data_IF_665689501025
#
_entry.id   IF_665689501025
#
_cell.length_a   1.000
_cell.length_b   1.000
_cell.length_c   1.000
_cell.angle_alpha   90.00
_cell.angle_beta   90.00
_cell.angle_gamma   90.00
#
_symmetry.space_group_name_H-M   'P 1'
#
loop_
_entity.id
_entity.type
_entity.pdbx_description
1 polymer ?
#
# COMPACT_ATOMS: atom_id res chain seq x y z
N UNK A 1 3.84 12.89 10.12
CA UNK A 1 4.33 13.80 11.17
C UNK A 1 2.93 14.41 11.88
N UNK A 2 2.20 15.26 11.31
CA UNK A 2 0.38 15.10 11.97
C UNK A 2 -0.12 13.75 13.14
N UNK A 3 0.41 12.91 12.66
CA UNK A 3 0.00 11.62 13.37
C UNK A 3 0.92 11.09 14.44
N UNK A 4 2.10 12.02 14.90
CA UNK A 4 2.71 11.54 15.60
C UNK A 4 3.88 10.39 15.54
N UNK A 5 3.37 9.84 14.17
CA UNK A 5 4.04 8.32 14.11
C UNK A 5 5.95 8.53 13.54
N UNK A 6 5.80 9.66 12.80
CA UNK A 6 7.25 10.16 12.32
C UNK A 6 7.42 11.31 13.27
N UNK A 7 8.99 11.58 13.91
CA UNK A 7 9.73 12.69 14.56
C UNK A 7 10.09 13.49 12.99
N UNK A 8 10.86 13.08 12.53
CA UNK A 8 11.22 13.38 10.93
C UNK A 8 11.05 12.81 9.64
N UNK A 9 10.89 13.72 8.55
CA UNK A 9 11.04 12.87 6.73
C UNK A 9 12.21 13.58 6.23
N UNK A 10 12.82 12.66 6.13
CA UNK A 10 14.06 13.29 5.00
C UNK A 10 13.62 12.34 3.37
N UNK A 11 12.96 12.95 2.44
CA UNK A 11 12.72 11.78 1.33
C UNK A 11 12.13 13.31 -0.16
N UNK A 12 13.65 14.19 -0.10
CA UNK A 12 13.48 15.06 -0.85
C UNK A 12 12.29 16.01 -0.90
N UNK A 13 11.67 16.50 0.30
CA UNK A 13 10.47 17.48 0.08
C UNK A 13 10.60 18.79 -0.19
N UNK A 14 10.53 19.36 -0.92
CA UNK A 14 10.63 20.47 -1.43
C UNK A 14 10.02 21.58 -0.12
N UNK A 15 11.00 22.50 -0.44
CA UNK A 15 10.89 23.64 0.69
C UNK A 15 9.66 24.49 0.13
N UNK A 16 8.83 24.66 0.36
CA UNK A 16 7.73 25.51 -0.40
C UNK A 16 7.02 26.27 0.82
N UNK A 17 6.04 27.52 0.49
CA UNK A 17 5.41 27.97 1.08
C UNK A 17 4.43 27.31 1.65
N UNK A 18 3.74 26.44 0.74
CA UNK A 18 2.32 25.36 0.97
C UNK A 18 3.16 24.51 2.09
N UNK A 19 4.10 23.69 1.82
CA UNK A 19 4.91 23.21 2.90
C UNK A 19 5.55 23.53 4.12
N UNK A 20 6.01 24.85 4.38
CA UNK A 20 5.97 25.41 5.20
C UNK A 20 4.86 25.64 6.09
N UNK A 21 3.87 25.86 5.47
CA UNK A 21 2.74 26.42 6.23
C UNK A 21 2.76 25.34 6.82
N UNK A 22 2.45 23.70 6.64
CA UNK A 22 2.15 22.50 7.57
C UNK A 22 3.14 21.91 8.42
N UNK A 23 4.51 22.31 8.06
CA UNK A 23 5.43 21.39 8.61
C UNK A 23 6.68 22.81 8.78
N UNK A 24 7.64 22.07 9.79
CA UNK A 24 9.04 22.74 9.89
C UNK A 24 10.11 21.84 9.58
N UNK A 25 11.13 23.20 8.41
CA UNK A 25 12.27 22.47 8.21
C UNK A 25 13.31 22.77 8.63
N UNK A 26 14.45 22.06 8.26
CA UNK A 26 15.75 22.01 8.76
C UNK A 26 16.60 22.94 7.89
N UNK A 27 18.01 23.39 8.14
CA UNK A 27 18.61 23.66 6.86
C UNK A 27 18.29 23.02 5.57
N UNK A 28 18.38 23.15 4.34
CA UNK A 28 18.22 22.97 2.93
C UNK A 28 19.15 22.09 3.33
N UNK A 29 19.57 20.89 2.57
CA UNK A 29 20.29 20.00 2.70
C UNK A 29 20.99 19.91 1.41
N UNK A 30 19.68 19.53 0.53
CA UNK A 30 19.97 19.64 -1.01
C UNK A 30 19.61 20.51 -1.82
N UNK A 31 20.35 21.21 -3.22
CA UNK A 31 19.77 22.11 -3.95
C UNK A 31 19.70 21.22 -5.35
N UNK A 32 18.78 21.56 -6.44
CA UNK A 32 18.43 20.68 -7.73
C UNK A 32 17.38 21.60 -8.50
N UNK A 33 17.28 21.47 -9.65
CA UNK A 33 16.63 21.81 -10.87
C UNK A 33 15.71 20.62 -11.63
N UNK A 34 14.37 21.01 -12.30
CA UNK A 34 13.53 20.04 -13.23
C UNK A 34 14.54 19.64 -14.35
N UNK A 35 14.31 18.50 -14.53
CA UNK A 35 14.77 17.58 -15.69
C UNK A 35 13.49 17.22 -16.77
N UNK A 36 13.69 17.37 -17.90
CA UNK A 36 13.00 16.44 -19.28
C UNK A 36 13.20 14.91 -18.99
N UNK A 37 12.58 14.22 -19.37
CA UNK A 37 12.73 12.68 -19.77
C UNK A 37 11.45 12.74 -20.79
N UNK A 38 12.35 12.02 -22.19
CA UNK A 38 11.43 11.60 -23.25
C UNK A 38 11.54 9.98 -23.59
N UNK A 39 10.92 9.73 -24.09
CA UNK A 39 11.35 8.45 -25.19
C UNK A 39 12.58 8.41 -25.74
N UNK A 40 13.48 7.49 -25.92
CA UNK A 40 14.83 7.31 -26.78
C UNK A 40 14.66 7.87 -27.94
N UNK A 41 13.64 6.95 -28.77
CA UNK A 41 13.51 7.95 -30.26
C UNK A 41 12.55 8.83 -29.90
N UNK A 42 12.40 10.29 -29.36
CA UNK A 42 11.25 11.23 -29.31
C UNK A 42 12.68 12.64 -29.42
N UNK A 43 12.11 13.22 -30.59
CA UNK A 43 13.38 14.18 -30.77
C UNK A 43 12.37 15.54 -30.84
N UNK A 44 13.26 17.02 -30.28
CA UNK A 44 13.01 18.05 -30.24
C UNK A 44 11.72 18.48 -29.22
N UNK A 45 11.94 17.99 -28.02
CA UNK A 45 11.13 17.81 -26.74
C UNK A 45 12.26 18.26 -25.58
N UNK A 46 13.33 19.28 -25.89
CA UNK A 46 14.06 19.45 -24.96
C UNK A 46 14.10 20.64 -24.13
N UNK A 47 12.90 21.40 -23.95
CA UNK A 47 13.00 22.67 -23.68
C UNK A 47 11.35 22.36 -23.34
N UNK A 48 10.61 23.94 -22.04
CA UNK A 48 9.40 23.44 -21.68
C UNK A 48 8.19 24.03 -22.88
N UNK A 49 8.91 24.91 -23.30
CA UNK A 49 8.44 25.52 -24.94
C UNK A 49 7.94 24.80 -25.87
N UNK A 50 8.93 23.92 -25.95
CA UNK A 50 8.93 22.62 -27.49
C UNK A 50 8.06 21.19 -26.27
N UNK A 51 7.22 21.76 -25.17
CA UNK A 51 6.41 20.73 -24.50
C UNK A 51 5.13 21.42 -25.36
N UNK A 52 4.63 22.15 -25.87
CA UNK A 52 3.47 22.65 -25.67
C UNK A 52 2.49 21.83 -26.95
N UNK A 53 1.28 22.07 -26.55
CA UNK A 53 0.54 21.05 -27.74
C UNK A 53 1.20 19.05 -27.14
N UNK A 54 1.81 19.02 -26.53
CA UNK A 54 2.19 17.77 -26.21
C UNK A 54 1.46 17.12 -24.62
N UNK A 55 1.44 15.35 -24.16
CA UNK A 55 1.56 15.37 -23.12
C UNK A 55 2.35 15.05 -22.00
N UNK A 56 2.47 16.05 -21.03
CA UNK A 56 3.84 15.76 -19.91
C UNK A 56 3.04 15.04 -18.62
N UNK A 57 4.07 14.07 -18.11
CA UNK A 57 3.72 13.57 -17.13
C UNK A 57 4.39 14.08 -16.23
N UNK A 58 3.63 14.83 -14.67
CA UNK A 58 4.43 15.17 -13.63
C UNK A 58 3.65 14.85 -12.31
N UNK A 59 4.34 15.06 -11.08
CA UNK A 59 3.72 15.28 -9.67
C UNK A 59 2.83 16.05 -9.58
N UNK A 60 2.23 16.03 -8.24
CA UNK A 60 1.42 17.18 -7.85
C UNK A 60 2.19 17.78 -6.86
N UNK A 61 1.21 18.98 -6.72
CA UNK A 61 2.51 19.96 -5.94
C UNK A 61 3.61 19.87 -6.15
N UNK A 62 4.60 19.85 -7.07
CA UNK A 62 5.41 20.13 -7.30
C UNK A 62 6.00 21.46 -8.28
N UNK A 63 7.46 21.82 -8.21
CA UNK A 63 7.60 22.93 -8.79
C UNK A 63 7.75 22.71 -10.18
N UNK A 64 7.88 21.16 -10.75
CA UNK A 64 7.38 21.12 -12.34
C UNK A 64 6.10 21.26 -12.67
N UNK A 65 4.93 20.85 -11.80
CA UNK A 65 3.99 21.19 -11.96
C UNK A 65 3.57 22.64 -12.16
N UNK A 66 4.25 23.34 -11.38
CA UNK A 66 3.90 24.85 -11.24
C UNK A 66 4.21 25.40 -12.51
N UNK A 67 5.81 25.02 -13.20
CA UNK A 67 6.61 25.74 -14.46
C UNK A 67 5.75 25.51 -15.42
N UNK A 68 5.00 23.88 -15.56
CA UNK A 68 4.24 23.59 -16.81
C UNK A 68 3.49 24.21 -17.18
N UNK A 69 2.14 24.81 -16.38
CA UNK A 69 0.81 24.68 -16.01
C UNK A 69 1.34 26.70 -16.00
N UNK A 70 2.37 27.40 -16.18
CA UNK A 70 2.93 28.49 -16.58
C UNK A 70 3.23 28.42 -17.92
N UNK A 71 3.44 27.64 -18.18
CA UNK A 71 3.85 27.39 -19.58
C UNK A 71 2.87 27.61 -20.06
N UNK A 72 1.92 27.12 -20.17
CA UNK A 72 0.66 26.66 -20.78
C UNK A 72 0.49 26.55 -22.03
N UNK A 73 -0.49 26.00 -22.61
CA UNK A 73 -0.45 24.94 -23.63
C UNK A 73 0.14 23.34 -23.88
N UNK A 74 0.71 23.16 -22.35
CA UNK A 74 0.68 21.98 -21.90
C UNK A 74 -0.12 21.01 -21.88
N UNK A 75 -0.51 19.20 -22.21
CA UNK A 75 -1.84 18.82 -21.34
C UNK A 75 -1.00 17.82 -20.05
N UNK A 76 -0.92 18.50 -19.36
CA UNK A 76 -0.78 18.05 -18.02
C UNK A 76 -1.49 16.54 -17.43
N UNK A 77 -0.39 15.18 -17.34
CA UNK A 77 -1.20 14.26 -16.74
C UNK A 77 -0.05 14.17 -15.15
N UNK A 78 -1.02 14.63 -13.91
CA UNK A 78 -0.30 14.94 -12.19
C UNK A 78 -0.85 13.40 -11.89
N UNK A 79 0.23 12.89 -11.27
CA UNK A 79 0.65 11.88 -10.57
C UNK A 79 0.85 11.45 -9.36
N UNK A 80 0.37 10.89 -8.41
CA UNK A 80 0.60 10.90 -6.53
C UNK A 80 1.87 10.02 -6.70
N UNK A 81 2.77 9.19 -7.95
CA UNK A 81 3.86 8.58 -7.87
C UNK A 81 4.77 8.34 -9.10
N UNK A 82 6.13 8.97 -8.79
CA UNK A 82 7.03 9.11 -9.80
C UNK A 82 6.60 7.71 -10.64
N UNK A 83 6.55 6.66 -9.98
CA UNK A 83 6.63 5.26 -10.98
C UNK A 83 6.08 5.00 -11.93
N UNK A 84 4.64 5.59 -11.86
CA UNK A 84 3.84 5.84 -12.25
C UNK A 84 3.97 6.71 -13.90
N UNK A 85 4.20 7.66 -13.31
CA UNK A 85 4.64 8.84 -14.52
C UNK A 85 5.56 8.35 -15.20
N UNK A 86 7.28 7.92 -15.07
CA UNK A 86 7.92 7.27 -15.63
C UNK A 86 7.61 6.04 -16.31
N UNK A 87 6.80 5.43 -16.11
CA UNK A 87 5.83 3.82 -16.77
C UNK A 87 4.86 4.37 -18.30
N UNK A 88 4.07 5.12 -17.84
CA UNK A 88 3.57 5.95 -18.94
C UNK A 88 4.14 6.29 -19.57
N UNK A 89 5.33 7.33 -19.44
CA UNK A 89 6.39 7.75 -20.44
C UNK A 89 6.87 6.00 -21.60
N UNK A 90 7.28 5.38 -20.53
CA UNK A 90 7.66 3.84 -21.66
C UNK A 90 6.58 3.57 -22.25
N UNK A 91 5.56 3.54 -21.94
CA UNK A 91 4.58 2.99 -22.16
C UNK A 91 3.12 3.94 -23.47
N UNK A 92 4.01 5.05 -23.88
CA UNK A 92 3.57 5.87 -25.12
C UNK A 92 2.43 6.31 -24.45
N UNK A 93 2.12 6.61 -23.29
CA UNK A 93 0.72 7.22 -22.62
C UNK A 93 1.25 8.36 -22.34
N UNK A 94 2.35 9.36 -22.01
CA UNK A 94 2.60 10.79 -22.54
C UNK A 94 4.11 10.91 -23.19
N UNK A 95 4.08 11.95 -23.51
CA UNK A 95 5.54 11.98 -24.52
C UNK A 95 6.44 12.52 -23.65
N UNK A 96 6.53 13.41 -22.57
CA UNK A 96 7.63 13.85 -21.88
C UNK A 96 7.14 13.62 -20.61
N UNK A 97 8.11 13.48 -19.49
CA UNK A 97 8.15 13.46 -18.13
C UNK A 97 9.03 14.49 -17.50
N UNK A 98 8.65 15.81 -16.75
CA UNK A 98 9.22 16.46 -16.39
C UNK A 98 9.44 16.80 -14.51
N UNK A 99 10.15 15.93 -13.84
CA UNK A 99 10.74 15.60 -12.48
C UNK A 99 11.95 16.61 -12.06
N UNK A 100 12.17 16.68 -11.20
CA UNK A 100 13.33 16.84 -10.44
C UNK A 100 14.56 16.23 -10.55
N UNK A 101 15.65 16.35 -11.30
CA UNK A 101 16.95 15.41 -11.38
C UNK A 101 17.42 14.41 -10.53
N UNK A 102 17.32 14.32 -9.29
CA UNK A 102 17.37 12.92 -8.39
C UNK A 102 16.22 12.02 -8.67
N UNK A 103 15.07 12.44 -9.13
CA UNK A 103 13.96 11.84 -9.16
C UNK A 103 14.30 10.93 -11.25
N UNK A 104 15.03 12.06 -11.56
CA UNK A 104 15.04 12.21 -12.96
C UNK A 104 16.31 11.02 -12.95
N UNK A 105 16.93 11.35 -12.45
CA UNK A 105 18.68 10.01 -12.58
C UNK A 105 18.10 8.50 -12.07
N UNK A 106 17.22 8.43 -11.37
CA UNK A 106 16.78 7.21 -10.13
C UNK A 106 15.90 6.34 -11.61
N UNK A 107 14.90 6.74 -11.99
CA UNK A 107 13.76 6.68 -12.87
C UNK A 107 14.17 6.11 -14.48
N UNK A 108 14.92 7.65 -14.80
CA UNK A 108 14.84 7.44 -16.60
C UNK A 108 16.52 7.03 -16.99
N UNK A 109 17.43 6.92 -16.12
CA UNK A 109 19.10 6.95 -16.63
C UNK A 109 18.77 5.55 -16.60
N UNK A 110 18.26 4.08 -15.22
CA UNK A 110 18.18 3.06 -15.86
C UNK A 110 17.46 1.97 -16.56
N UNK A 111 16.06 2.86 -17.33
CA UNK A 111 15.27 2.58 -18.75
C UNK A 111 15.96 3.23 -20.05
N UNK A 112 16.25 1.58 -20.72
CA UNK A 112 17.20 1.81 -22.31
C UNK A 112 15.97 2.43 -23.15
N UNK A 113 14.56 2.87 -22.58
CA UNK A 113 13.89 3.53 -23.50
C UNK A 113 13.71 4.99 -23.18
N UNK A 114 14.03 5.14 -22.21
CA UNK A 114 14.20 6.70 -22.11
C UNK A 114 15.38 7.47 -22.29
N UNK A 115 15.56 8.50 -22.38
CA UNK A 115 16.34 9.52 -22.21
C UNK A 115 16.28 11.04 -21.25
N UNK A 116 16.95 11.33 -20.99
CA UNK A 116 17.23 12.70 -20.17
C UNK A 116 17.62 14.08 -20.92
N UNK A 117 16.93 14.79 -21.23
CA UNK A 117 16.94 15.92 -22.55
C UNK A 117 17.13 17.26 -21.86
N UNK A 118 17.41 18.37 -22.63
CA UNK A 118 17.48 19.72 -22.54
C UNK A 118 18.59 20.41 -20.93
N UNK A 119 18.54 21.47 -21.01
CA UNK A 119 19.19 21.63 -19.37
C UNK A 119 18.37 21.65 -18.67
N UNK A 120 18.75 22.27 -17.29
CA UNK A 120 18.28 22.09 -16.01
C UNK A 120 17.17 23.35 -15.85
N UNK A 121 15.48 22.90 -15.35
CA UNK A 121 14.99 24.18 -15.43
C UNK A 121 14.91 24.26 -14.08
N UNK A 122 14.41 25.53 -13.85
CA UNK A 122 14.02 26.25 -12.21
C UNK A 122 15.50 25.77 -11.65
N UNK A 123 14.84 25.87 -10.09
CA UNK A 123 15.62 25.97 -8.45
C UNK A 123 15.04 25.30 -7.44
N UNK A 124 14.97 24.32 -6.94
CA UNK A 124 14.38 23.63 -5.79
C UNK A 124 15.33 23.84 -4.29
N UNK A 125 14.85 23.35 -3.42
CA UNK A 125 15.68 22.70 -2.30
C UNK A 125 15.36 21.67 -1.60
N UNK A 126 15.82 21.37 -1.16
CA UNK A 126 15.26 19.97 -0.18
C UNK A 126 15.55 20.10 1.27
N UNK A 127 14.38 20.02 2.28
CA UNK A 127 14.89 20.10 3.77
C UNK A 127 14.13 18.83 4.53
N UNK A 128 14.85 18.53 5.93
CA UNK A 128 14.38 17.47 6.52
C UNK A 128 13.40 18.25 7.18
N UNK A 129 11.92 17.34 6.51
CA UNK A 129 10.90 18.11 7.38
C UNK A 129 10.86 18.05 8.78
N UNK A 130 10.09 18.36 9.67
CA UNK A 130 9.79 18.20 11.52
C UNK A 130 8.07 18.62 11.83
N UNK A 131 7.80 17.96 12.37
CA UNK A 131 6.41 18.11 12.98
C UNK A 131 6.50 19.92 13.81
N UNK A 132 5.44 20.50 13.52
CA UNK A 132 5.90 22.18 14.12
C UNK A 132 6.26 21.85 15.56
N UNK A 133 6.47 22.85 15.97
CA UNK A 133 6.91 22.90 17.05
C UNK A 133 7.94 22.41 17.82
N UNK A 134 9.19 21.27 17.06
CA UNK A 134 10.22 20.43 17.64
C UNK A 134 11.58 21.48 17.81
N UNK A 135 11.46 22.61 17.93
CA UNK A 135 12.97 23.76 17.41
C UNK A 135 13.91 23.22 18.55
N UNK A 136 13.53 22.43 19.34
CA UNK A 136 15.26 21.76 19.58
C UNK A 136 15.65 20.22 18.59
N UNK A 137 15.10 19.65 17.93
CA UNK A 137 15.10 18.80 17.44
C UNK A 137 15.62 19.14 15.78
N UNK A 138 15.25 20.26 15.99
CA UNK A 138 15.63 20.95 14.41
C UNK A 138 16.76 21.55 14.42
N UNK A 139 17.41 22.22 15.47
CA UNK A 139 18.46 22.76 15.73
C UNK A 139 19.59 21.89 15.93
N UNK A 140 19.53 20.51 16.05
CA UNK A 140 20.27 19.31 16.69
C UNK A 140 20.44 19.59 14.76
N UNK A 141 19.21 19.01 13.90
CA UNK A 141 19.66 18.61 12.72
C UNK A 141 20.19 19.61 12.05
N UNK A 142 20.07 20.96 12.31
CA UNK A 142 20.72 21.97 11.47
C UNK A 142 22.32 22.07 11.95
N UNK A 143 22.46 21.89 13.25
CA UNK A 143 23.94 21.75 13.71
C UNK A 143 24.82 20.78 13.30
N UNK A 144 24.31 19.58 12.88
CA UNK A 144 24.98 18.47 11.67
C UNK A 144 25.01 18.64 10.57
N UNK A 145 24.04 18.96 9.88
CA UNK A 145 23.85 19.51 8.87
C UNK A 145 25.20 20.49 8.63
N UNK A 146 25.24 21.44 9.54
CA UNK A 146 26.34 22.41 9.15
C UNK A 146 27.99 21.91 9.04
N UNK A 147 28.02 20.77 10.20
CA UNK A 147 29.31 20.76 10.03
C UNK A 147 29.70 19.41 8.88
N UNK A 148 27.98 18.54 8.54
CA UNK A 148 29.09 18.01 7.54
C UNK A 148 29.14 18.71 6.16
N UNK A 149 28.45 19.52 5.99
CA UNK A 149 29.00 20.84 5.12
C UNK A 149 30.48 21.38 5.15
N UNK A 150 31.03 21.63 6.12
CA UNK A 150 32.10 22.20 6.52
C UNK A 150 33.16 20.81 6.30
N UNK A 151 32.84 19.67 6.87
CA UNK A 151 34.28 18.78 6.76
C UNK A 151 34.33 18.18 5.22
N UNK A 152 32.69 18.23 4.66
CA UNK A 152 32.80 17.95 3.15
C UNK A 152 32.36 16.27 3.20
N UNK A 153 31.47 16.54 4.20
CA UNK A 153 31.24 14.41 4.47
C UNK A 153 29.37 14.53 3.51
N UNK A 154 28.87 15.95 3.47
CA UNK A 154 28.08 16.30 3.04
C UNK A 154 28.08 15.83 1.30
N UNK A 155 29.23 16.47 1.17
CA UNK A 155 29.42 16.16 -0.32
C UNK A 155 30.15 14.80 -1.29
N UNK A 156 30.59 14.06 -0.01
CA UNK A 156 30.81 12.78 -0.10
C UNK A 156 29.94 11.83 -0.47
N UNK A 157 29.12 12.22 0.08
CA UNK A 157 27.64 11.34 0.35
C UNK A 157 27.20 11.61 -1.37
N UNK A 158 26.88 12.53 -1.74
CA UNK A 158 26.33 13.06 -2.53
C UNK A 158 27.06 12.77 -4.20
N UNK A 159 28.47 12.45 -3.84
CA UNK A 159 28.84 12.39 -5.26
C UNK A 159 28.98 10.48 -4.97
N UNK A 160 29.21 9.94 -4.78
CA UNK A 160 28.80 8.59 -4.38
C UNK A 160 27.68 8.42 -4.74
N UNK A 161 26.51 9.03 -4.54
CA UNK A 161 25.17 8.76 -5.85
C UNK A 161 25.05 9.50 -6.86
N UNK A 162 26.34 9.97 -7.41
CA UNK A 162 26.31 10.85 -8.55
C UNK A 162 25.24 11.99 -8.49
N UNK A 163 24.92 12.33 -7.74
CA UNK A 163 23.88 13.31 -7.38
C UNK A 163 24.50 15.18 -6.94
N UNK A 164 26.05 14.99 -6.69
CA UNK A 164 26.63 16.46 -6.43
C UNK A 164 27.23 17.53 -8.43
N UNK A 165 26.93 18.28 -7.96
CA UNK A 165 26.43 19.26 -9.28
C UNK A 165 27.51 20.29 -8.76
N UNK A 166 27.37 21.06 -10.08
CA UNK A 166 28.50 22.58 -9.91
C UNK A 166 27.33 23.49 -8.87
N UNK A 167 25.43 23.00 -9.26
CA UNK A 167 24.96 24.34 -8.54
C UNK A 167 24.76 23.65 -7.02
N UNK A 168 25.28 22.80 -6.27
CA UNK A 168 25.42 22.05 -5.11
C UNK A 168 27.06 22.64 -4.72
N UNK A 169 27.32 22.39 -5.67
CA UNK A 169 29.25 23.34 -5.05
C UNK A 169 29.20 24.85 -4.29
N UNK A 170 28.02 25.51 -5.98
CA UNK A 170 28.18 26.60 -5.26
C UNK A 170 26.72 26.98 -4.16
N UNK A 171 25.87 26.41 -3.85
CA UNK A 171 24.92 26.17 -2.76
C UNK A 171 25.30 26.58 -1.91
N UNK A 172 26.66 25.16 -1.41
CA UNK A 172 27.24 24.82 -0.14
C UNK A 172 28.25 25.81 -0.27
N UNK A 173 29.16 26.51 -1.06
CA UNK A 173 30.28 26.99 -0.95
C UNK A 173 31.89 25.51 -0.87
N UNK A 174 31.07 24.58 -1.53
CA UNK A 174 32.27 23.41 -1.20
C UNK A 174 32.93 23.58 -2.90
N UNK A 175 34.10 24.06 -2.86
CA UNK A 175 34.44 24.16 -4.01
C UNK A 175 35.59 23.05 -4.13
N UNK A 176 35.65 22.44 -3.64
CA UNK A 176 36.62 20.85 -3.12
C UNK A 176 36.87 20.42 -4.65
N UNK A 177 38.21 20.01 -4.94
CA UNK A 177 38.31 19.50 -6.12
C UNK A 177 38.30 17.96 -5.91
N UNK A 178 38.33 17.01 -4.89
CA UNK A 178 37.97 15.89 -4.22
C UNK A 178 37.46 15.19 -5.53
N UNK A 179 37.62 14.53 -5.84
CA UNK A 179 36.36 13.11 -6.42
C UNK A 179 36.24 12.24 -5.78
N UNK A 180 35.25 11.94 -5.28
CA UNK A 180 34.74 10.20 -4.71
C UNK A 180 33.81 9.92 -5.88
N UNK A 181 34.40 8.23 -6.37
CA UNK A 181 33.65 7.94 -7.45
C UNK A 181 32.26 7.46 -6.79
N UNK A 182 31.31 7.60 -7.67
CA UNK A 182 29.59 7.15 -7.40
C UNK A 182 29.66 5.99 -6.99
N UNK A 183 30.20 4.86 -6.29
CA UNK A 183 30.09 3.55 -5.71
C UNK A 183 28.75 3.13 -5.30
N UNK A 184 28.35 4.17 -5.22
CA UNK A 184 26.45 3.41 -4.85
C UNK A 184 25.75 3.58 -5.93
N UNK A 185 25.58 4.47 -6.64
CA UNK A 185 25.06 4.63 -7.77
C UNK A 185 25.95 3.75 -8.57
N UNK A 186 26.78 2.86 -8.88
CA UNK A 186 27.29 2.29 -9.82
C UNK A 186 26.48 0.85 -9.36
N UNK A 187 26.81 0.79 -8.28
CA UNK A 187 26.11 -0.63 -7.60
C UNK A 187 24.75 -0.54 -7.93
N UNK A 188 24.20 0.26 -7.65
CA UNK A 188 22.54 0.33 -7.45
C UNK A 188 21.84 -0.09 -8.89
N UNK A 189 22.63 0.52 -10.14
CA UNK A 189 22.92 0.50 -11.65
C UNK A 189 22.85 -1.05 -11.98
N UNK A 190 23.97 -1.56 -11.40
CA UNK A 190 24.18 -2.88 -11.59
C UNK A 190 23.05 -4.34 -11.14
N UNK A 191 22.79 -3.89 -9.60
CA UNK A 191 21.59 -4.33 -9.12
C UNK A 191 20.16 -4.12 -9.93
N UNK A 192 19.95 -3.52 -10.82
CA UNK A 192 18.35 -2.41 -11.11
C UNK A 192 18.64 -3.09 -12.84
N UNK A 193 19.28 -2.76 -13.55
CA UNK A 193 19.78 -3.30 -14.47
C UNK A 193 19.00 -4.98 -14.75
N UNK A 194 17.57 -4.50 -16.11
CA UNK A 194 17.37 -5.85 -16.12
C UNK A 194 18.47 -6.70 -16.66
N UNK A 195 18.48 -8.33 -16.20
CA UNK A 195 19.20 -9.16 -16.40
C UNK A 195 19.23 -9.47 -17.83
N UNK A 196 20.09 -9.91 -18.40
CA UNK A 196 20.17 -10.29 -19.86
C UNK A 196 19.73 -11.83 -20.10
N UNK A 197 20.08 -12.38 -19.11
CA UNK A 197 20.03 -13.75 -19.08
C UNK A 197 18.70 -14.45 -18.41
N UNK A 198 17.97 -15.65 -18.32
CA UNK A 198 17.26 -16.15 -17.30
C UNK A 198 17.52 -16.36 -16.00
N UNK A 199 18.88 -16.71 -16.45
CA UNK A 199 19.62 -17.50 -15.05
C UNK A 199 19.44 -16.55 -14.12
N UNK A 200 19.86 -15.30 -14.64
CA UNK A 200 20.32 -14.30 -13.23
C UNK A 200 18.92 -13.59 -13.01
N UNK A 201 17.82 -13.53 -13.68
CA UNK A 201 16.49 -13.50 -13.18
C UNK A 201 15.93 -14.33 -11.73
N UNK A 202 16.17 -15.51 -12.60
CA UNK A 202 15.67 -16.55 -11.65
C UNK A 202 16.83 -16.77 -10.46
N UNK A 203 18.12 -16.16 -10.14
CA UNK A 203 18.68 -16.04 -8.98
C UNK A 203 18.48 -15.04 -8.64
N UNK A 204 18.14 -13.90 -9.13
CA UNK A 204 17.23 -12.68 -8.49
C UNK A 204 15.78 -12.90 -7.89
N UNK A 205 15.12 -13.23 -8.37
CA UNK A 205 13.93 -14.23 -7.71
C UNK A 205 14.06 -14.91 -6.20
N UNK A 206 15.29 -15.51 -6.79
CA UNK A 206 15.30 -16.63 -5.53
C UNK A 206 15.82 -15.69 -4.36
N UNK A 207 16.09 -14.30 -4.39
CA UNK A 207 17.04 -13.55 -3.73
C UNK A 207 15.57 -12.82 -2.99
N UNK A 208 14.49 -12.95 -3.60
CA UNK A 208 13.42 -11.92 -3.18
C UNK A 208 13.07 -12.98 -1.71
N UNK A 209 12.75 -14.41 -1.90
CA UNK A 209 12.03 -15.09 -0.87
C UNK A 209 11.77 -15.18 0.62
N UNK A 210 13.04 -14.40 1.20
CA UNK A 210 12.67 -14.32 2.92
C UNK A 210 12.19 -13.00 2.41
N UNK A 211 12.24 -11.71 1.62
CA UNK A 211 11.20 -10.62 1.71
C UNK A 211 9.67 -11.26 1.31
N UNK A 212 9.10 -12.31 0.39
CA UNK A 212 8.26 -12.71 0.26
C UNK A 212 7.53 -13.86 1.16
N UNK A 213 8.55 -14.82 2.19
CA UNK A 213 8.53 -15.25 2.86
C UNK A 213 7.83 -14.43 4.21
N UNK A 214 8.09 -13.39 4.26
CA UNK A 214 8.04 -12.28 5.73
C UNK A 214 6.23 -11.90 4.98
N UNK A 215 6.47 -11.13 4.44
CA UNK A 215 5.47 -10.88 3.74
C UNK A 215 4.07 -11.52 3.52
N UNK A 216 4.11 -12.86 3.28
CA UNK A 216 3.21 -13.86 3.21
C UNK A 216 3.03 -14.36 4.83
N UNK A 217 3.93 -14.49 5.52
CA UNK A 217 3.76 -14.17 7.16
C UNK A 217 2.29 -13.13 7.63
N UNK A 218 2.86 -11.99 7.13
CA UNK A 218 2.36 -11.22 7.52
C UNK A 218 0.97 -11.19 6.88
N UNK A 219 0.36 -11.35 5.81
CA UNK A 219 -0.46 -11.57 5.42
C UNK A 219 -1.43 -12.77 6.00
N UNK A 220 -1.02 -13.78 6.44
CA UNK A 220 -1.20 -14.71 6.83
C UNK A 220 -1.97 -14.08 8.28
N UNK A 221 -0.92 -13.35 9.30
CA UNK A 221 -1.06 -12.82 10.37
C UNK A 221 -2.76 -12.17 10.73
N UNK A 222 -2.16 -10.77 9.63
CA UNK A 222 -3.37 -9.52 9.88
C UNK A 222 -4.81 -10.59 9.66
N UNK A 223 -5.01 -11.54 8.70
CA UNK A 223 -6.04 -12.09 7.99
C UNK A 223 -6.64 -12.86 8.97
N UNK A 224 -5.95 -13.80 9.97
CA UNK A 224 -6.25 -14.51 11.10
C UNK A 224 -6.52 -13.72 12.29
N UNK A 225 -6.03 -12.77 12.33
CA UNK A 225 -6.32 -12.16 13.33
C UNK A 225 -7.62 -11.24 13.26
N UNK A 226 -7.75 -11.15 11.60
CA UNK A 226 -9.50 -10.12 11.66
C UNK A 226 -10.09 -11.12 11.28
N UNK A 227 -10.32 -12.39 11.00
CA UNK A 227 -11.34 -13.50 10.89
C UNK A 227 -11.73 -14.08 12.39
N UNK A 228 -10.82 -13.99 13.17
CA UNK A 228 -10.54 -14.35 14.99
C UNK A 228 -11.88 -12.77 15.67
N UNK A 229 -11.49 -11.56 15.14
CA UNK A 229 -12.65 -11.02 15.58
C UNK A 229 -13.87 -10.81 14.49
N UNK A 230 -13.32 -11.43 13.35
CA UNK A 230 -14.88 -11.12 12.31
C UNK A 230 -16.03 -12.00 12.88
N UNK A 231 -15.47 -13.55 13.76
CA UNK A 231 -16.26 -14.70 14.27
C UNK A 231 -16.86 -14.07 15.33
N UNK A 232 -15.57 -13.60 16.26
CA UNK A 232 -16.65 -13.09 17.74
C UNK A 232 -17.86 -12.04 17.56
N UNK A 233 -17.36 -10.73 16.70
CA UNK A 233 -17.83 -9.79 16.56
C UNK A 233 -19.65 -9.75 16.01
N UNK A 234 -18.85 -11.05 14.58
CA UNK A 234 -20.11 -11.55 14.06
C UNK A 234 -21.30 -12.13 14.92
N UNK A 235 -20.65 -12.50 15.66
CA UNK A 235 -21.89 -13.76 16.21
C UNK A 235 -22.39 -12.84 17.16
N UNK A 236 -21.77 -12.06 18.01
CA UNK A 236 -22.08 -10.55 18.80
C UNK A 236 -23.65 -10.38 18.13
N UNK A 237 -23.44 -9.67 16.79
CA UNK A 237 -23.81 -8.81 15.93
C UNK A 237 -25.28 -10.14 15.56
N UNK A 238 -25.35 -11.27 15.39
CA UNK A 238 -26.11 -12.11 15.00
C UNK A 238 -27.42 -12.66 16.07
N UNK A 239 -26.32 -13.02 17.12
CA UNK A 239 -27.11 -13.09 18.42
C UNK A 239 -28.10 -11.27 19.20
N UNK A 240 -27.46 -9.68 18.86
CA UNK A 240 -28.47 -8.79 18.97
C UNK A 240 -29.30 -8.87 18.08
N UNK A 241 -29.10 -8.98 16.63
CA UNK A 241 -30.31 -9.23 16.04
C UNK A 241 -31.20 -9.96 15.94
N UNK A 242 -31.02 -11.03 16.57
CA UNK A 242 -32.11 -11.97 16.80
C UNK A 242 -32.59 -12.30 18.37
N UNK A 243 -32.37 -12.03 19.27
CA UNK A 243 -32.37 -11.71 20.62
C UNK A 243 -32.77 -10.32 21.23
N UNK A 244 -31.85 -9.45 20.80
CA UNK A 244 -31.34 -7.99 21.83
C UNK A 244 -33.02 -7.52 21.35
N UNK A 245 -32.85 -6.08 22.44
CA UNK A 245 -34.24 -5.36 22.90
C UNK A 245 -33.95 -4.66 20.79
N UNK A 246 -35.36 -4.12 20.88
CA UNK A 246 -36.14 -3.22 20.00
C UNK A 246 -34.33 -2.56 19.24
N UNK A 247 -33.90 -1.55 20.22
CA UNK A 247 -32.66 -0.62 20.02
C UNK A 247 -31.27 -1.46 19.78
N UNK A 248 -31.31 -2.62 20.62
CA UNK A 248 -29.89 -3.16 19.61
C UNK A 248 -30.02 -3.71 18.47
N UNK A 249 -31.23 -4.65 18.28
CA UNK A 249 -31.59 -5.21 16.80
C UNK A 249 -31.73 -4.50 16.10
N UNK A 250 -32.00 -3.09 15.98
CA UNK A 250 -31.88 -2.08 14.95
C UNK A 250 -30.71 -1.39 14.56
N UNK A 251 -29.54 -1.45 15.45
CA UNK A 251 -28.48 -1.07 15.55
C UNK A 251 -27.85 -2.05 14.93
N UNK A 252 -27.86 -2.93 15.08
CA UNK A 252 -27.01 -4.16 14.61
C UNK A 252 -27.56 -4.35 13.12
N UNK A 253 -28.81 -4.44 12.88
CA UNK A 253 -29.43 -4.28 11.44
C UNK A 253 -28.80 -3.19 10.59
N UNK A 254 -28.87 -2.14 11.18
CA UNK A 254 -28.23 -0.88 10.57
C UNK A 254 -26.54 -0.91 10.24
N UNK A 255 -25.89 -1.52 11.23
CA UNK A 255 -24.12 -1.77 11.07
C UNK A 255 -23.79 -3.08 10.14
N UNK A 256 -24.90 -4.25 9.96
CA UNK A 256 -24.73 -5.11 8.90
C UNK A 256 -24.64 -4.06 7.36
N UNK A 257 -25.81 -3.53 7.26
CA UNK A 257 -26.02 -3.10 6.06
C UNK A 257 -25.42 -1.69 5.79
N UNK A 258 -25.16 -0.83 6.28
CA UNK A 258 -23.54 0.35 6.40
C UNK A 258 -22.43 -0.62 5.79
N UNK A 259 -21.83 -1.55 6.97
CA UNK A 259 -20.46 -2.24 6.34
C UNK A 259 -20.86 -3.03 5.04
N UNK A 260 -21.82 -3.65 4.51
CA UNK A 260 -21.89 -4.40 3.33
C UNK A 260 -22.09 -3.57 2.34
N UNK A 261 -22.90 -2.46 2.72
CA UNK A 261 -22.92 -1.07 1.71
C UNK A 261 -21.93 -0.48 1.11
N UNK A 262 -20.69 -0.07 1.87
CA UNK A 262 -19.62 0.44 1.81
C UNK A 262 -18.26 -0.26 1.60
N UNK A 263 -17.74 0.26 0.50
CA UNK A 263 -16.56 -0.54 -0.19
C UNK A 263 -15.71 -0.50 1.10
N UNK A 264 -15.16 -1.52 0.95
CA UNK A 264 -13.91 -2.02 2.29
C UNK A 264 -12.82 -1.64 1.94
N UNK A 265 -12.02 -1.33 0.88
CA UNK A 265 -10.80 0.14 0.74
C UNK A 265 -11.58 1.50 2.01
N UNK A 266 -12.57 1.92 1.33
CA UNK A 266 -13.30 3.52 2.00
C UNK A 266 -12.86 2.60 3.64
N UNK A 267 -13.64 1.68 3.97
CA UNK A 267 -13.68 1.50 5.58
C UNK A 267 -12.00 1.08 6.25
N UNK A 268 -11.26 0.94 5.11
CA UNK A 268 -9.48 0.83 5.72
C UNK A 268 -9.20 1.75 6.00
N UNK A 269 -9.14 2.36 4.64
CA UNK A 269 -8.86 4.24 5.07
C UNK A 269 -9.66 4.99 5.82
N UNK A 270 -11.02 5.36 6.14
CA UNK A 270 -11.26 6.17 7.26
C UNK A 270 -10.75 5.22 8.49
N UNK A 271 -10.48 4.28 8.85
CA UNK A 271 -9.89 3.30 9.99
C UNK A 271 -8.28 4.30 10.33
N UNK A 272 -8.32 3.90 9.53
CA UNK A 272 -6.28 4.51 9.58
C UNK A 272 -5.93 6.24 9.48
N UNK A 273 -7.06 6.74 8.21
CA UNK A 273 -6.48 8.03 8.03
C UNK A 273 -7.72 8.90 8.86
N UNK A 274 -9.15 8.56 8.89
CA UNK A 274 -9.76 9.30 9.67
C UNK A 274 -9.89 9.46 11.25
N UNK A 275 -9.76 8.22 12.02
CA UNK A 275 -10.22 7.94 13.57
C UNK A 275 -9.27 8.82 13.80
N UNK A 276 -7.76 9.23 13.35
CA UNK A 276 -6.60 10.06 14.08
C UNK A 276 -7.15 11.55 14.62
N UNK A 277 -8.23 12.13 13.61
CA UNK A 277 -8.53 13.47 13.73
C UNK A 277 -10.00 13.14 15.29
N UNK A 278 -10.10 12.32 15.67
CA UNK A 278 -10.72 12.15 16.92
C UNK A 278 -9.88 11.57 17.66
N UNK A 279 -8.78 11.40 17.81
CA UNK A 279 -7.48 11.14 19.14
C UNK A 279 -7.26 9.83 18.20
N UNK A 280 -8.01 8.56 18.03
CA UNK A 280 -7.70 7.33 18.10
C UNK A 280 -6.79 6.70 16.78
N UNK A 281 -5.63 6.73 17.54
CA UNK A 281 -4.12 6.24 16.04
C UNK A 281 -3.88 4.78 16.26
N UNK A 282 -4.14 4.42 15.63
CA UNK A 282 -3.77 3.01 15.13
C UNK A 282 -2.62 2.45 14.42
N UNK A 283 -1.54 1.82 14.83
CA UNK A 283 -0.63 1.33 14.02
C UNK A 283 -1.12 0.64 12.86
N UNK A 284 -0.73 0.61 11.41
CA UNK A 284 -1.05 -0.45 10.29
C UNK A 284 -1.25 -1.71 10.38
N UNK A 285 -0.76 -2.47 11.18
CA UNK A 285 -1.48 -3.55 11.27
C UNK A 285 -2.94 -4.02 12.69
N UNK A 286 -2.91 -3.33 13.48
CA UNK A 286 -3.94 -3.03 13.79
C UNK A 286 -5.22 -2.58 13.07
N UNK A 287 -4.65 -1.90 12.82
CA UNK A 287 -5.94 -0.92 11.74
C UNK A 287 -6.29 -1.87 10.71
N UNK A 288 -5.50 -2.59 9.96
CA UNK A 288 -6.09 -3.26 9.08
C UNK A 288 -6.73 -5.06 9.37
N UNK A 289 -6.15 -5.39 10.77
CA UNK A 289 -7.02 -6.42 11.41
C UNK A 289 -8.26 -5.72 12.43
N UNK A 290 -8.72 -4.55 12.35
CA UNK A 290 -10.00 -3.98 12.75
C UNK A 290 -10.95 -3.86 11.28
N UNK A 291 -10.70 -3.01 10.57
CA UNK A 291 -10.78 -2.65 9.25
C UNK A 291 -11.66 -4.27 8.65
N UNK A 292 -10.79 -5.17 8.08
CA UNK A 292 -10.63 -6.43 7.35
C UNK A 292 -11.57 -6.67 8.61
N UNK A 293 -11.56 -7.25 10.40
CA UNK A 293 -12.58 -7.95 11.03
C UNK A 293 -13.86 -7.54 11.09
N UNK A 294 -14.01 -6.13 11.26
CA UNK A 294 -14.80 -5.18 11.38
C UNK A 294 -16.09 -5.99 10.18
N UNK A 295 -15.51 -5.67 9.28
CA UNK A 295 -16.11 -5.66 7.79
C UNK A 295 -16.62 -6.87 7.69
N UNK A 296 -16.06 -8.07 7.49
CA UNK A 296 -16.27 -9.66 7.86
C UNK A 296 -17.44 -10.02 8.80
N UNK A 297 -17.07 -9.32 10.00
CA UNK A 297 -17.76 -9.71 10.82
C UNK A 297 -19.54 -9.46 10.27
N UNK A 298 -19.78 -8.28 9.70
CA UNK A 298 -21.53 -8.22 9.16
C UNK A 298 -21.57 -9.17 8.37
N UNK A 299 -20.64 -10.09 7.26
CA UNK A 299 -20.88 -11.46 6.52
C UNK A 299 -20.93 -12.26 7.26
N UNK A 300 -20.06 -12.29 8.48
CA UNK A 300 -20.39 -13.49 9.08
C UNK A 300 -21.70 -13.90 10.63
N UNK A 301 -22.37 -12.16 10.70
CA UNK A 301 -23.65 -12.01 11.53
C UNK A 301 -24.82 -12.89 10.53
N UNK A 302 -24.38 -12.44 9.06
CA UNK A 302 -25.73 -13.03 7.85
C UNK A 302 -24.95 -14.63 7.96
N UNK A 303 -24.11 -15.15 7.72
CA UNK A 303 -23.86 -16.10 7.50
C UNK A 303 -24.30 -17.10 8.74
N UNK A 304 -24.50 -16.49 10.17
CA UNK A 304 -24.90 -17.14 11.26
C UNK A 304 -25.96 -17.38 11.14
N UNK A 305 -26.96 -16.19 10.89
CA UNK A 305 -28.36 -16.41 10.64
C UNK A 305 -28.81 -16.87 9.28
N UNK A 306 -28.03 -17.19 8.51
CA UNK A 306 -28.79 -18.41 6.95
C UNK A 306 -28.70 -19.56 7.28
N UNK A 307 -27.40 -19.76 8.10
CA UNK A 307 -26.89 -21.06 8.83
C UNK A 307 -28.35 -21.70 10.44
N UNK A 308 -28.49 -20.81 10.69
CA UNK A 308 -29.74 -21.35 11.79
C UNK A 308 -30.93 -21.26 10.94
N UNK A 309 -31.81 -20.78 9.90
CA UNK A 309 -32.44 -21.19 8.98
C UNK A 309 -32.45 -22.04 7.99
N UNK A 310 -31.32 -22.79 7.92
CA UNK A 310 -31.09 -23.55 6.95
C UNK A 310 -31.58 -25.52 7.82
N UNK A 311 -31.82 -25.02 9.26
CA UNK A 311 -32.16 -26.02 9.87
C UNK A 311 -33.50 -26.29 10.04
N UNK A 312 -34.11 -27.46 9.29
CA UNK A 312 -35.62 -27.97 9.57
C UNK A 312 -36.29 -27.23 11.04
N UNK A 313 -37.46 -27.13 10.53
CA UNK A 313 -38.60 -26.36 11.32
C UNK A 313 -38.58 -27.65 12.45
N UNK A 314 -38.84 -29.02 11.80
CA UNK A 314 -39.68 -30.41 12.27
C UNK A 314 -38.28 -30.54 13.28
N UNK A 315 -37.22 -30.37 13.25
CA UNK A 315 -36.00 -30.74 13.82
C UNK A 315 -36.49 -29.83 15.64
N UNK A 316 -36.56 -28.49 15.12
CA UNK A 316 -36.85 -28.10 16.66
C UNK A 316 -38.79 -28.35 17.61
N UNK A 317 -39.55 -29.10 16.31
CA UNK A 317 -40.39 -29.49 16.94
C UNK A 317 -40.58 -31.09 17.22
N UNK A 318 -39.61 -32.00 16.47
CA UNK A 318 -39.15 -33.00 17.55
C UNK A 318 -38.47 -33.38 18.48
N UNK A 319 -37.52 -32.02 18.67
CA UNK A 319 -37.03 -31.81 20.04
C UNK A 319 -37.97 -31.87 21.44
N UNK A 320 -38.83 -30.30 20.95
CA UNK A 320 -39.93 -30.14 21.42
C UNK A 320 -40.68 -31.21 22.21
N UNK A 321 -41.34 -32.05 21.10
CA UNK A 321 -42.31 -33.23 21.44
C UNK A 321 -41.26 -34.21 22.21
N UNK A 322 -40.00 -34.57 22.32
CA UNK A 322 -39.24 -35.26 23.27
C UNK A 322 -38.91 -34.73 24.88
N UNK A 323 -40.30 -33.60 25.32
CA UNK A 323 -40.04 -32.78 26.28
C UNK A 323 -38.65 -31.85 26.49
N UNK A 324 -38.44 -31.66 25.26
CA UNK A 324 -36.81 -31.22 25.57
C UNK A 324 -37.33 -29.37 25.59
N UNK A 325 -36.72 -28.35 26.67
CA UNK A 325 -37.04 -26.81 26.48
C UNK A 325 -36.43 -26.04 25.18
N UNK A 326 -36.43 -25.10 24.62
CA UNK A 326 -36.36 -24.28 23.59
C UNK A 326 -35.28 -24.08 23.78
N UNK A 327 -34.84 -23.71 24.86
CA UNK A 327 -32.88 -23.23 24.81
C UNK A 327 -32.33 -25.01 24.68
N UNK A 328 -33.01 -25.69 25.60
CA UNK A 328 -32.36 -27.09 25.24
C UNK A 328 -32.46 -27.49 23.72
N UNK A 329 -33.24 -27.24 23.31
CA UNK A 329 -33.60 -27.60 21.79
C UNK A 329 -32.30 -27.05 20.86
N UNK A 330 -32.48 -25.75 21.18
CA UNK A 330 -31.66 -24.57 20.38
C UNK A 330 -30.16 -25.23 20.25
N UNK A 331 -29.57 -25.32 21.36
CA UNK A 331 -28.07 -25.85 21.87
C UNK A 331 -27.97 -27.11 21.16
N UNK A 332 -28.52 -27.94 21.78
CA UNK A 332 -28.01 -29.78 21.60
C UNK A 332 -28.73 -29.87 20.16
N UNK A 333 -29.48 -29.41 19.56
CA UNK A 333 -30.13 -29.34 18.51
C UNK A 333 -30.06 -28.93 17.29
N UNK A 334 -30.53 -27.55 17.25
CA UNK A 334 -30.31 -26.81 15.78
C UNK A 334 -28.99 -26.03 15.68
N UNK A 335 -28.24 -25.52 17.05
CA UNK A 335 -27.35 -25.05 16.76
C UNK A 335 -25.78 -26.20 16.23
N UNK A 336 -25.50 -27.39 16.92
CA UNK A 336 -24.69 -28.36 16.21
C UNK A 336 -25.03 -28.72 14.09
N UNK A 337 -26.16 -28.64 14.35
CA UNK A 337 -26.24 -28.30 12.88
C UNK A 337 -26.34 -26.91 11.81
N UNK A 338 -26.81 -25.97 12.61
CA UNK A 338 -26.15 -24.46 11.86
C UNK A 338 -24.90 -24.24 11.45
N UNK A 339 -23.89 -25.02 12.57
CA UNK A 339 -22.88 -25.28 12.72
C UNK A 339 -22.44 -25.71 11.45
N UNK A 340 -23.07 -26.56 10.84
CA UNK A 340 -22.23 -27.61 9.65
C UNK A 340 -22.79 -26.44 8.90
N UNK A 341 -23.55 -25.99 8.39
CA UNK A 341 -23.72 -25.23 7.16
C UNK A 341 -23.07 -24.13 6.78
N UNK A 342 -22.72 -23.53 8.55
CA UNK A 342 -21.90 -22.27 8.05
C UNK A 342 -20.62 -22.35 7.84
N UNK A 343 -19.89 -23.41 8.55
CA UNK A 343 -18.46 -23.44 8.49
C UNK A 343 -17.69 -23.70 7.48
N UNK A 344 -18.09 -24.54 6.31
CA UNK A 344 -17.82 -24.39 4.70
C UNK A 344 -17.91 -23.00 4.41
N UNK A 345 -19.09 -22.41 4.62
CA UNK A 345 -18.86 -20.80 3.65
C UNK A 345 -17.59 -19.66 4.50
N UNK A 346 -17.97 -19.80 6.30
CA UNK A 346 -16.72 -19.25 7.02
C UNK A 346 -15.24 -19.87 6.58
N UNK A 347 -15.23 -20.95 5.79
CA UNK A 347 -13.92 -21.57 5.26
C UNK A 347 -13.30 -20.72 4.04
N UNK A 348 -14.20 -20.29 3.33
CA UNK A 348 -14.67 -19.55 2.12
C UNK A 348 -14.45 -18.39 2.27
N UNK A 349 -14.79 -17.61 3.25
CA UNK A 349 -14.71 -16.26 3.38
C UNK A 349 -13.22 -15.74 4.21
N UNK A 350 -12.97 -16.69 5.23
CA UNK A 350 -11.16 -16.52 5.42
C UNK A 350 -10.40 -16.88 3.79
N UNK A 351 -10.51 -17.48 2.75
CA UNK A 351 -10.36 -17.50 2.05
C UNK A 351 -10.51 -16.53 0.63
N UNK A 352 -11.47 -15.87 0.82
CA UNK A 352 -11.34 -14.42 0.41
C UNK A 352 -10.45 -13.20 1.04
N UNK A 353 -10.58 -13.49 2.89
CA UNK A 353 -10.40 -12.21 3.62
C UNK A 353 -8.64 -12.54 3.18
N UNK A 354 -8.39 -13.30 3.15
CA UNK A 354 -6.50 -14.00 2.42
C UNK A 354 -6.19 -12.60 1.30
N UNK A 355 -7.29 -12.82 0.55
CA UNK A 355 -7.10 -12.06 -0.75
C UNK A 355 -7.46 -10.48 -0.62
N UNK A 356 -8.48 -10.16 0.35
CA UNK A 356 -9.16 -8.42 0.59
C UNK A 356 -7.63 -8.28 1.56
N UNK A 357 -7.06 -8.73 2.01
CA UNK A 357 -5.85 -8.30 3.18
C UNK A 357 -5.06 -7.68 1.80
N UNK A 358 -4.75 -7.85 0.69
CA UNK A 358 -3.87 -7.16 -0.51
C UNK A 358 -4.40 -5.61 -0.03
N UNK A 359 -5.34 -5.33 0.17
CA UNK A 359 -5.87 -3.99 0.44
C UNK A 359 -5.31 -3.10 1.52
N UNK A 360 -4.66 -3.64 2.22
CA UNK A 360 -4.44 -3.05 3.76
C UNK A 360 -2.36 -2.55 2.91
N UNK A 361 -2.56 -2.84 1.92
CA UNK A 361 -0.90 -2.45 1.36
C UNK A 361 -1.00 -0.86 1.13
N UNK A 362 -2.42 -0.13 0.93
CA UNK A 362 -2.61 1.36 1.02
C UNK A 362 -2.30 2.37 1.99
N UNK A 363 -2.58 1.74 3.33
CA UNK A 363 -2.00 1.86 4.85
C UNK A 363 -0.29 1.44 5.26
N UNK A 364 0.10 1.39 4.35
CA UNK A 364 1.39 1.05 4.41
C UNK A 364 1.60 -0.38 4.97
N UNK A 365 0.98 -1.14 5.46
CA UNK A 365 1.28 -2.54 5.88
C UNK A 365 2.37 -3.65 5.04
N UNK A 366 3.32 -4.12 5.21
CA UNK A 366 4.22 -4.63 3.94
C UNK A 366 3.86 -6.08 4.07
N UNK A 367 2.55 -6.54 3.75
CA UNK A 367 1.65 -7.69 3.08
C UNK A 367 2.14 -8.01 1.57
N UNK A 368 2.05 -9.14 0.80
CA UNK A 368 2.15 -9.28 -0.34
C UNK A 368 2.03 -8.54 -1.33
N UNK A 369 0.86 -7.95 -1.87
CA UNK A 369 0.71 -6.81 -2.59
C UNK A 369 2.02 -5.58 -2.33
N UNK A 370 2.05 -4.95 -0.96
CA UNK A 370 2.88 -4.23 -0.56
C UNK A 370 4.27 -4.73 -1.11
N UNK A 371 4.71 -5.73 -0.97
CA UNK A 371 6.14 -6.86 -1.58
C UNK A 371 6.03 -6.64 -3.11
N UNK A 372 5.31 -6.81 -3.95
CA UNK A 372 4.78 -6.53 -4.97
C UNK A 372 5.52 -5.09 -5.33
N UNK A 373 4.50 -3.88 -4.98
CA UNK A 373 4.89 -2.54 -5.44
C UNK A 373 6.40 -1.98 -5.26
N UNK A 374 7.04 -2.76 -4.04
CA UNK A 374 8.03 -2.51 -3.21
C UNK A 374 9.19 -3.29 -4.61
N UNK A 375 9.51 -4.69 -5.08
CA UNK A 375 10.07 -4.94 -5.81
C UNK A 375 10.03 -4.49 -7.46
N UNK A 376 8.74 -4.50 -7.82
CA UNK A 376 7.99 -4.26 -8.95
C UNK A 376 8.76 -2.67 -9.65
N UNK A 377 8.76 -2.05 -8.79
CA UNK A 377 9.15 -0.70 -8.68
C UNK A 377 10.61 -0.17 -8.57
N UNK A 378 11.30 -1.19 -7.66
CA UNK A 378 12.79 -1.70 -7.40
C UNK A 378 13.50 -1.62 -9.03
N UNK A 379 12.75 -2.80 -9.35
CA UNK A 379 13.70 -3.71 -10.53
C UNK A 379 13.32 -3.43 -11.41
N UNK A 380 11.47 -2.37 -11.72
CA UNK A 380 11.34 -2.21 -13.10
C UNK A 380 10.85 -3.42 -13.44
N UNK A 381 10.99 -4.56 -12.80
CA UNK A 381 10.41 -5.96 -13.81
C UNK A 381 8.82 -6.17 -13.01
N UNK A 382 7.61 -5.54 -13.51
CA UNK A 382 6.48 -5.62 -13.30
C UNK A 382 5.63 -7.20 -13.50
N UNK A 383 6.15 -7.50 -14.88
CA UNK A 383 5.46 -8.90 -15.31
C UNK A 383 6.22 -9.84 -13.78
N UNK A 384 7.36 -10.14 -14.22
CA UNK A 384 8.38 -11.17 -13.59
C UNK A 384 7.87 -11.16 -11.67
N UNK A 385 8.00 -10.21 -11.47
CA UNK A 385 7.43 -9.73 -9.64
C UNK A 385 6.15 -9.88 -9.48
N UNK A 386 4.88 -9.32 -10.51
CA UNK A 386 3.81 -9.92 -10.22
C UNK A 386 3.72 -11.19 -10.42
N UNK A 387 4.02 -11.65 -11.18
CA UNK A 387 3.76 -13.84 -11.23
C UNK A 387 4.06 -14.17 -10.27
N UNK A 388 5.17 -14.30 -9.59
CA UNK A 388 5.76 -14.34 -8.26
C UNK A 388 5.13 -14.28 -7.18
N UNK A 389 4.31 -12.99 -6.92
CA UNK A 389 3.64 -12.44 -5.96
C UNK A 389 2.34 -13.07 -5.98
N UNK A 390 1.62 -13.37 -7.34
CA UNK A 390 0.61 -13.85 -7.57
C UNK A 390 0.56 -15.69 -7.52
N UNK A 391 1.52 -16.40 -7.47
CA UNK A 391 2.08 -17.32 -7.02
C UNK A 391 2.45 -17.83 -5.83
N UNK A 392 3.04 -16.67 -5.38
CA UNK A 392 2.54 -16.68 -3.71
C UNK A 392 1.52 -16.80 -2.80
N UNK A 393 0.27 -15.89 -3.44
CA UNK A 393 -0.88 -15.76 -3.19
C UNK A 393 -1.24 -17.20 -2.96
N UNK A 394 -1.23 -18.27 -4.89
CA UNK A 394 -1.92 -18.82 -5.13
C UNK A 394 -1.64 -20.10 -3.77
N UNK A 395 -0.12 -19.97 -3.64
CA UNK A 395 0.61 -21.26 -2.55
C UNK A 395 -0.12 -21.40 -1.46
N UNK A 396 -0.29 -19.87 -1.03
CA UNK A 396 -0.87 -19.56 0.69
C UNK A 396 -2.02 -19.71 1.03
N UNK A 397 -3.11 -19.75 -0.31
CA UNK A 397 -4.70 -19.92 -0.35
C UNK A 397 -4.96 -21.68 -0.56
N UNK A 398 -3.72 -22.11 -1.42
CA UNK A 398 -3.85 -23.98 -1.48
C UNK A 398 -4.39 -25.06 -0.66
N UNK A 399 -3.48 -24.24 0.93
CA UNK A 399 -4.11 -25.46 2.18
C UNK A 399 -5.01 -24.99 2.31
N UNK A 400 -5.86 -23.79 2.66
CA UNK A 400 -6.94 -23.77 3.24
C UNK A 400 -8.22 -24.17 2.30
N UNK A 401 -7.64 -23.62 1.04
CA UNK A 401 -9.36 -24.50 0.12
C UNK A 401 -9.14 -25.93 0.09
N UNK A 402 -7.99 -26.62 0.67
CA UNK A 402 -8.13 -28.28 0.35
C UNK A 402 -8.64 -28.25 2.15
N UNK A 403 -8.59 -27.77 2.97
CA UNK A 403 -9.47 -27.51 4.20
C UNK A 403 -10.78 -27.40 4.45
N UNK A 404 -11.30 -26.70 3.55
CA UNK A 404 -12.59 -26.05 3.42
C UNK A 404 -13.21 -27.66 2.78
N UNK A 405 -12.77 -28.02 1.43
CA UNK A 405 -12.90 -29.56 0.97
C UNK A 405 -12.80 -30.70 1.52
N UNK A 406 -11.99 -30.56 2.79
CA UNK A 406 -11.97 -32.05 3.85
C UNK A 406 -13.03 -31.31 4.41
N UNK A 407 -13.52 -30.37 5.08
CA UNK A 407 -14.45 -29.65 6.53
C UNK A 407 -15.97 -30.18 5.31
N UNK A 408 -15.88 -29.56 4.18
CA UNK A 408 -17.22 -29.93 3.65
C UNK A 408 -17.77 -31.10 3.19
N UNK A 409 -16.51 -32.27 2.50
CA UNK A 409 -16.85 -33.47 2.78
C UNK A 409 -17.32 -34.24 4.15
N UNK A 410 -16.67 -33.63 4.95
CA UNK A 410 -16.72 -34.58 6.64
C UNK A 410 -18.20 -34.03 7.09
N UNK A 411 -18.83 -33.06 7.19
CA UNK A 411 -20.00 -32.45 7.51
C UNK A 411 -21.14 -32.67 6.57
N UNK A 412 -20.85 -32.78 5.26
CA UNK A 412 -21.96 -33.46 3.95
C UNK A 412 -22.52 -34.78 4.21
N UNK A 413 -21.05 -35.44 4.83
CA UNK A 413 -21.86 -36.58 4.72
C UNK A 413 -22.91 -37.74 6.29
N UNK A 414 -23.42 -36.89 6.59
CA UNK A 414 -24.64 -37.09 7.26
C UNK A 414 -25.68 -36.17 6.95
N UNK A 415 -25.88 -35.94 5.94
CA UNK A 415 -27.43 -34.90 5.18
C UNK A 415 -27.55 -35.55 3.92
N UNK A 416 -28.24 -36.35 3.33
CA UNK A 416 -28.75 -37.15 2.31
C UNK A 416 -29.89 -36.30 2.06
N UNK A 417 -30.09 -34.71 1.37
CA UNK A 417 -31.06 -34.38 1.11
C UNK A 417 -31.97 -35.48 0.07
N UNK A 418 -33.06 -35.67 0.53
CA UNK A 418 -33.81 -36.60 -0.42
C UNK A 418 -34.08 -35.60 -1.96
N UNK A 419 -33.18 -36.57 -3.00
CA UNK A 419 -33.76 -35.48 -4.34
C UNK A 419 -35.30 -35.54 -4.69
N UNK A 420 -35.53 -34.53 -4.65
CA UNK A 420 -36.99 -33.85 -4.92
C UNK A 420 -37.32 -34.39 -6.44
N UNK A 421 -38.37 -35.06 -6.43
CA UNK A 421 -38.74 -35.73 -7.58
C UNK A 421 -39.71 -34.83 -8.74
#
# INVERSE_FOLDING_TARGET
>A
MQRGLYDVVIDGIEITPEHRAAVDFSLPYYRTAERIAVRRDAVGLDTVDALRGHVVGTLKDTLSQRLLEQAGGISLRSYDDETNAYSDLADRRTDAVMLDAPITLYYAVPDPRLKVVGDPVGSLSYGIALAKGHEALRAQLDAALAAMRRDGELRRILQRWAIWTPEMAAFTGDHSTEVVPPAAWNHWLQSTRPSASWRDRMARYAGFLPLIGRAALMTVAVSACAMVLAVAWGLVLALSRRYGRWPLRTAAAAYIEVVRGTPLLIQILFIFYGLPSLGIRLDPFLAGVVALGLNYAAYEAENYRAGLQAVPHGQTEAALALNMSHAQAVRHVVVPQAFRFVLPVMTNDFISLLKDSSLVSVITLTELTQAYVRLSTTYYDYFGTGLLIATAYLLLGLPFVRLARVAERRLSAGIRVPARR
#
